data_IF_003574051536
#
_entry.id   IF_003574051536
#
_cell.length_a   1.000
_cell.length_b   1.000
_cell.length_c   1.000
_cell.angle_alpha   90.00
_cell.angle_beta   90.00
_cell.angle_gamma   90.00
#
_symmetry.space_group_name_H-M   'P 1'
#
loop_
_entity.id
_entity.type
_entity.pdbx_description
1 polymer ?
#
# COMPACT_ATOMS: atom_id res chain seq x y z
N UNK A 1 8.63 -2.05 -17.42
CA UNK A 1 7.23 -1.23 -17.78
C UNK A 1 7.70 0.25 -17.42
N UNK A 2 7.52 1.50 -17.79
CA UNK A 2 7.93 2.57 -17.31
C UNK A 2 6.77 3.48 -16.15
N UNK A 3 7.52 3.40 -15.29
CA UNK A 3 7.11 4.66 -14.50
C UNK A 3 6.54 6.14 -14.50
N UNK A 4 5.27 5.73 -14.34
CA UNK A 4 4.73 7.69 -14.62
C UNK A 4 5.58 8.64 -13.34
N UNK A 5 6.02 9.22 -13.95
CA UNK A 5 7.10 10.39 -12.41
C UNK A 5 6.40 12.10 -11.98
N UNK A 6 5.93 12.71 -11.62
CA UNK A 6 5.57 13.66 -10.98
C UNK A 6 6.42 14.75 -11.77
N UNK A 7 5.91 15.43 -12.83
CA UNK A 7 7.25 16.42 -13.11
C UNK A 7 7.82 17.47 -12.07
N UNK A 8 7.19 17.77 -10.57
CA UNK A 8 7.56 18.57 -9.72
C UNK A 8 8.25 18.37 -9.05
N UNK A 9 8.63 16.62 -8.58
CA UNK A 9 8.83 16.58 -7.13
C UNK A 9 9.62 15.28 -7.37
N UNK A 10 9.83 15.02 -8.47
CA UNK A 10 10.83 13.30 -9.18
C UNK A 10 10.47 12.09 -7.93
N UNK A 11 9.25 11.84 -7.73
CA UNK A 11 8.24 10.62 -7.21
C UNK A 11 7.60 10.17 -7.92
N UNK A 12 7.23 8.70 -7.90
CA UNK A 12 6.11 7.73 -8.70
C UNK A 12 4.89 9.00 -8.47
N UNK A 13 4.16 9.19 -9.66
CA UNK A 13 2.02 9.30 -9.59
C UNK A 13 1.81 8.02 -9.14
N UNK A 14 0.80 8.54 -7.75
CA UNK A 14 0.27 7.67 -7.32
C UNK A 14 -0.71 6.95 -8.15
N UNK A 15 -1.70 6.04 -8.45
CA UNK A 15 -3.13 5.88 -9.13
C UNK A 15 -4.11 5.77 -8.09
N UNK A 16 -5.12 6.69 -8.15
CA UNK A 16 -6.43 7.05 -7.01
C UNK A 16 -7.77 5.94 -8.17
N UNK A 17 -8.26 5.29 -7.54
CA UNK A 17 -9.43 4.64 -8.45
C UNK A 17 -10.60 5.50 -8.01
N UNK A 18 -10.83 6.27 -6.83
CA UNK A 18 -12.14 7.25 -6.66
C UNK A 18 -12.32 7.94 -7.97
N UNK A 19 -11.50 8.54 -8.47
CA UNK A 19 -10.96 9.86 -9.31
C UNK A 19 -10.91 9.73 -10.58
N UNK A 20 -10.02 7.97 -11.24
CA UNK A 20 -8.84 7.57 -12.45
C UNK A 20 -8.96 8.18 -12.68
N UNK A 21 -7.36 8.84 -11.72
CA UNK A 21 -6.40 9.91 -11.68
C UNK A 21 -5.18 9.16 -11.25
N UNK A 22 -4.38 9.83 -11.90
CA UNK A 22 -2.76 9.91 -11.40
C UNK A 22 -2.29 11.15 -10.18
N UNK A 23 -1.79 11.05 -9.22
CA UNK A 23 -1.51 12.50 -8.18
C UNK A 23 -0.48 12.23 -7.55
N UNK A 24 0.71 13.29 -7.51
CA UNK A 24 1.50 13.90 -6.63
C UNK A 24 1.15 13.85 -5.08
N UNK A 25 1.50 13.11 -4.30
CA UNK A 25 0.62 12.91 -2.64
C UNK A 25 1.89 14.28 -2.33
N UNK A 26 2.70 14.88 -2.54
CA UNK A 26 3.65 15.65 -2.04
C UNK A 26 3.31 16.74 -2.81
N UNK A 27 3.31 17.39 -3.69
CA UNK A 27 2.98 18.64 -4.39
C UNK A 27 1.08 19.06 -4.79
N UNK A 28 0.53 17.89 -5.10
CA UNK A 28 -0.73 17.71 -5.05
C UNK A 28 -1.22 17.92 -6.72
N UNK A 29 -0.03 18.29 -7.91
CA UNK A 29 -0.35 17.85 -8.88
C UNK A 29 -1.17 16.32 -9.34
N UNK A 30 -1.89 16.97 -10.24
CA UNK A 30 -2.70 15.63 -10.90
C UNK A 30 -2.75 15.98 -12.57
N UNK A 31 -3.17 14.19 -12.69
CA UNK A 31 -3.01 14.12 -14.04
C UNK A 31 -3.50 12.98 -14.59
N UNK A 32 -4.26 13.15 -15.86
CA UNK A 32 -5.26 11.64 -16.75
C UNK A 32 -4.15 10.54 -16.71
N UNK A 33 -4.76 9.10 -16.46
CA UNK A 33 -4.19 8.40 -16.90
C UNK A 33 -4.29 8.01 -18.21
N UNK A 34 -2.84 8.22 -18.85
CA UNK A 34 -2.46 7.70 -20.23
C UNK A 34 -2.96 6.20 -20.37
N UNK A 35 -3.30 6.17 -22.18
CA UNK A 35 -4.14 5.18 -22.33
C UNK A 35 -2.89 4.35 -23.29
N UNK A 36 -1.67 4.68 -23.73
CA UNK A 36 -0.76 4.37 -24.17
C UNK A 36 0.37 4.93 -23.62
N UNK A 37 1.70 3.92 -23.03
CA UNK A 37 2.79 4.23 -22.19
C UNK A 37 3.91 5.04 -23.57
N UNK A 38 3.83 6.31 -22.90
CA UNK A 38 4.95 7.31 -23.86
C UNK A 38 6.09 6.93 -24.50
N UNK A 39 6.86 5.80 -23.66
CA UNK A 39 8.40 5.23 -23.79
C UNK A 39 8.08 4.05 -24.64
N UNK A 40 7.59 3.39 -24.64
CA UNK A 40 7.17 2.19 -25.31
C UNK A 40 5.88 1.77 -26.52
N UNK A 41 4.98 2.60 -26.19
CA UNK A 41 3.47 2.89 -27.03
C UNK A 41 2.74 1.61 -26.87
N UNK A 42 3.03 0.76 -25.71
CA UNK A 42 2.33 -0.25 -25.04
C UNK A 42 0.86 0.46 -24.53
N UNK A 43 -0.15 -0.07 -25.22
CA UNK A 43 -1.57 -0.15 -24.24
C UNK A 43 -1.76 -0.82 -23.31
N UNK A 44 -1.06 -1.70 -22.52
CA UNK A 44 -0.86 -2.24 -20.99
C UNK A 44 -0.12 -1.76 -19.98
N UNK A 45 -1.25 -0.33 -19.58
CA UNK A 45 -0.61 0.32 -18.16
C UNK A 45 -1.38 -0.88 -17.11
N UNK A 46 -0.64 -0.65 -16.21
CA UNK A 46 -0.83 -1.12 -15.28
C UNK A 46 -0.26 -0.25 -13.51
N UNK A 47 -1.37 -0.69 -13.19
CA UNK A 47 -1.14 0.31 -11.57
C UNK A 47 -0.65 -0.43 -10.56
N UNK A 48 0.35 0.04 -10.12
CA UNK A 48 1.28 -0.81 -9.04
C UNK A 48 1.27 0.55 -7.38
N UNK A 49 0.77 0.05 -6.73
CA UNK A 49 0.38 1.27 -5.37
C UNK A 49 -0.78 0.38 -4.52
N UNK A 50 -0.60 0.80 -3.14
CA UNK A 50 -1.71 -0.19 -2.27
C UNK A 50 -0.82 -1.49 -1.85
N UNK A 51 0.38 -1.30 -1.66
CA UNK A 51 1.43 -2.80 -1.26
C UNK A 51 0.93 -3.66 -0.11
N UNK A 52 0.48 -2.86 1.12
CA UNK A 52 -0.40 -4.10 2.27
C UNK A 52 -1.71 -4.26 1.58
N UNK A 53 -2.30 -2.98 1.38
CA UNK A 53 -3.96 -3.26 1.02
C UNK A 53 -4.14 -4.32 -0.39
N UNK A 54 -3.43 -4.38 -1.29
CA UNK A 54 -4.05 -5.54 -2.22
C UNK A 54 -3.05 -6.53 -1.89
N UNK A 55 -2.16 -6.71 -0.95
CA UNK A 55 -1.18 -7.94 -0.15
C UNK A 55 -2.65 -8.14 0.99
N UNK A 56 -2.95 -7.35 1.65
CA UNK A 56 -4.37 -7.87 2.23
C UNK A 56 -5.43 -8.65 1.57
N UNK A 57 -5.87 -8.14 0.83
CA UNK A 57 -6.82 -8.29 0.14
C UNK A 57 -6.46 -9.80 -0.93
N UNK A 58 -5.68 -10.06 -1.15
CA UNK A 58 -4.68 -11.22 -2.35
C UNK A 58 -4.96 -12.56 -0.92
N UNK A 59 -4.10 -12.02 0.60
CA UNK A 59 -4.27 -13.22 1.76
C UNK A 59 -5.57 -13.28 2.13
N UNK A 60 -6.15 -12.32 2.32
CA UNK A 60 -7.98 -12.92 2.20
C UNK A 60 -8.38 -13.59 1.44
N UNK A 61 -8.37 -13.65 0.31
CA UNK A 61 -8.90 -14.61 -0.80
C UNK A 61 -8.28 -16.28 -0.68
N UNK A 62 -6.98 -16.09 -0.65
CA UNK A 62 -5.89 -17.37 -0.10
C UNK A 62 -6.26 -18.32 0.93
N UNK A 63 -5.83 -17.29 2.16
CA UNK A 63 -6.34 -17.66 3.60
C UNK A 63 -7.45 -17.07 4.04
N UNK A 64 -8.38 -17.76 3.56
CA UNK A 64 -10.30 -17.08 3.93
C UNK A 64 -10.41 -17.21 5.41
N UNK A 65 -9.71 -18.64 6.14
CA UNK A 65 -10.13 -18.79 7.50
C UNK A 65 -8.81 -17.70 8.67
N UNK A 66 -7.93 -17.33 7.71
CA UNK A 66 -6.67 -16.22 8.54
C UNK A 66 -7.44 -15.46 9.41
N UNK A 67 -6.92 -14.86 10.36
CA UNK A 67 -7.12 -13.31 10.70
C UNK A 67 -5.98 -12.35 10.12
N UNK A 68 -6.10 -11.72 9.45
CA UNK A 68 -5.20 -11.02 9.05
C UNK A 68 -5.22 -9.69 9.98
N UNK A 69 -4.16 -8.72 10.19
CA UNK A 69 -3.86 -7.46 10.80
C UNK A 69 -3.21 -6.69 9.93
N UNK A 70 -3.36 -5.82 9.65
CA UNK A 70 -2.47 -4.64 8.88
C UNK A 70 -1.50 -3.52 9.52
N UNK A 71 -0.91 -3.37 9.22
CA UNK A 71 0.02 -2.41 10.45
C UNK A 71 0.83 -1.95 9.38
N UNK A 72 1.12 -0.56 8.97
CA UNK A 72 1.08 -0.04 7.78
C UNK A 72 1.42 2.04 8.09
N UNK A 73 1.81 2.46 7.48
CA UNK A 73 2.51 4.07 7.94
C UNK A 73 0.91 4.61 8.28
N UNK A 74 -0.16 4.16 7.45
CA UNK A 74 -1.19 4.87 7.82
C UNK A 74 -2.29 4.25 9.15
N UNK A 75 -1.72 2.99 9.47
CA UNK A 75 -1.98 2.33 10.69
C UNK A 75 -1.21 3.39 12.18
N UNK A 76 0.20 3.22 11.81
CA UNK A 76 1.11 3.94 12.92
C UNK A 76 0.51 5.17 13.25
N UNK A 77 -0.23 6.07 12.44
CA UNK A 77 -0.41 7.15 12.23
C UNK A 77 -1.38 7.42 14.10
N UNK A 78 -2.28 6.46 14.11
CA UNK A 78 -2.62 6.01 15.57
C UNK A 78 -2.07 5.43 16.38
N UNK A 79 -1.08 5.86 17.57
CA UNK A 79 -0.16 5.13 18.50
C UNK A 79 -0.99 3.91 18.68
N UNK A 80 -2.11 4.14 19.55
CA UNK A 80 -2.73 3.29 20.06
C UNK A 80 -2.98 2.32 19.12
N UNK A 81 -4.03 2.53 18.41
CA UNK A 81 -4.45 1.37 17.69
C UNK A 81 -3.50 0.61 16.98
N UNK A 82 -2.18 1.41 16.63
CA UNK A 82 -0.31 0.28 16.37
C UNK A 82 -0.46 -0.37 17.51
N UNK A 83 -0.39 -0.45 18.44
CA UNK A 83 -0.20 -1.01 20.17
C UNK A 83 -0.89 -2.06 20.66
N UNK A 84 -2.61 -1.45 19.96
CA UNK A 84 -3.63 -2.50 19.91
C UNK A 84 -3.30 -4.04 19.24
N UNK A 85 -3.09 -3.22 18.13
CA UNK A 85 -2.77 -4.78 17.18
C UNK A 85 -1.60 -5.42 17.49
N UNK A 86 -0.52 -4.75 18.08
CA UNK A 86 0.77 -5.46 18.11
C UNK A 86 0.44 -6.87 19.63
N UNK A 87 -0.50 -5.81 20.13
CA UNK A 87 -0.77 -6.64 21.31
C UNK A 87 -1.25 -7.45 21.15
N UNK A 88 -2.51 -7.98 20.25
CA UNK A 88 -3.35 -8.69 19.94
C UNK A 88 -2.47 -10.00 18.95
N UNK A 89 -1.63 -9.47 17.95
CA UNK A 89 -1.26 -10.06 17.74
C UNK A 89 -0.31 -11.14 18.31
N UNK A 90 0.43 -10.51 19.39
CA UNK A 90 1.32 -11.23 20.46
C UNK A 90 0.87 -12.27 21.12
N UNK A 91 -1.09 -11.98 21.32
CA UNK A 91 -1.90 -12.84 22.05
C UNK A 91 -2.84 -13.83 21.20
N UNK A 92 -1.99 -14.12 20.03
CA UNK A 92 -1.92 -15.17 18.54
C UNK A 92 -4.07 -14.51 18.77
N UNK A 93 -4.46 -13.17 18.14
CA UNK A 93 -5.72 -12.71 18.00
C UNK A 93 -5.65 -13.11 16.53
N UNK A 94 -4.32 -12.74 16.05
CA UNK A 94 -4.43 -13.00 14.58
C UNK A 94 -3.48 -13.91 14.09
N UNK A 95 -3.73 -14.19 12.83
CA UNK A 95 -2.64 -15.24 12.29
C UNK A 95 -1.55 -14.62 11.59
N UNK A 96 -1.85 -13.54 10.84
CA UNK A 96 -0.65 -12.49 9.92
C UNK A 96 -0.82 -11.25 10.44
N UNK A 97 0.31 -10.96 10.37
CA UNK A 97 0.59 -9.59 10.80
C UNK A 97 1.60 -8.90 9.38
N UNK A 98 0.60 -8.43 8.51
CA UNK A 98 0.97 -7.49 6.88
C UNK A 98 1.22 -5.75 7.45
N UNK A 99 2.64 -5.78 7.70
CA UNK A 99 3.29 -4.30 7.55
C UNK A 99 4.50 -4.17 6.65
N UNK A 100 4.86 -2.61 6.46
CA UNK A 100 6.11 -2.50 5.55
C UNK A 100 7.37 -2.33 6.81
N UNK A 101 8.51 -2.53 5.71
CA UNK A 101 9.76 -2.17 6.53
C UNK A 101 10.06 -1.69 8.00
N UNK A 102 8.66 -0.76 8.63
CA UNK A 102 9.00 0.28 9.70
C UNK A 102 8.35 -0.59 10.86
N UNK A 103 7.46 -1.50 10.42
CA UNK A 103 6.80 -1.81 11.51
C UNK A 103 7.60 -3.80 11.85
N UNK A 104 8.21 -4.25 11.01
CA UNK A 104 8.97 -5.95 11.58
C UNK A 104 10.72 -5.04 12.56
N UNK A 105 10.90 -3.98 12.76
CA UNK A 105 12.04 -3.73 13.06
C UNK A 105 11.88 -3.03 14.59
N UNK A 106 11.87 -4.02 15.54
CA UNK A 106 12.11 -3.56 17.05
C UNK A 106 10.88 -4.27 17.71
N UNK A 107 9.83 -5.35 17.53
CA UNK A 107 8.99 -6.29 17.75
C UNK A 107 9.01 -7.61 17.84
N UNK A 108 10.11 -8.04 19.20
CA UNK A 108 10.23 -9.35 19.38
C UNK A 108 8.87 -10.06 19.63
N UNK A 109 8.47 -10.61 19.10
CA UNK A 109 6.84 -11.49 19.50
C UNK A 109 7.44 -13.02 20.27
N UNK A 110 7.20 -13.31 21.27
CA UNK A 110 7.60 -14.57 21.69
C UNK A 110 6.28 -15.27 22.13
#
# INVERSE_FOLDING_TARGET
GETIMCPHCDVAMVYHQAGEQLRCHYCEHHEPIPSICPKCNSKRIKFFGSGTQKVEEELRRHFKSARIARLDQDVTKNKQLAEDILHDFGAHKYDILLGTQMVSKGHDFK
#
